data_IF_807414386679
#
_entry.id   IF_807414386679
#
_cell.length_a   1.000
_cell.length_b   1.000
_cell.length_c   1.000
_cell.angle_alpha   90.00
_cell.angle_beta   90.00
_cell.angle_gamma   90.00
#
_symmetry.space_group_name_H-M   'P 1'
#
loop_
_entity.id
_entity.type
_entity.pdbx_description
1 polymer ?
#
# COMPACT_ATOMS: atom_id res chain seq x y z
N UNK A 1 18.04 6.02 8.02
CA UNK A 1 17.61 4.91 7.26
C UNK A 1 17.80 5.16 6.11
N UNK A 2 18.71 3.90 5.41
CA UNK A 2 19.55 4.55 3.78
C UNK A 2 18.57 3.18 3.01
N UNK A 3 17.93 3.94 2.63
CA UNK A 3 17.12 2.81 0.88
C UNK A 3 18.07 2.58 0.09
N UNK A 4 19.03 1.29 0.20
CA UNK A 4 19.18 0.60 -0.96
C UNK A 4 18.70 0.20 -1.79
N UNK A 5 18.81 0.60 -2.93
CA UNK A 5 17.84 -0.21 -3.79
C UNK A 5 19.17 -1.99 -4.17
N UNK A 6 18.40 -2.79 -3.75
CA UNK A 6 19.24 -4.10 -3.26
C UNK A 6 19.13 -4.73 -4.71
N UNK A 7 18.47 -4.98 -5.54
CA UNK A 7 18.44 -5.33 -6.92
C UNK A 7 18.19 -4.71 -8.32
N UNK A 8 19.54 -4.56 -9.16
CA UNK A 8 19.48 -4.25 -10.25
C UNK A 8 19.04 -5.51 -10.80
N UNK A 9 17.79 -5.74 -11.61
CA UNK A 9 17.35 -7.28 -12.32
C UNK A 9 18.70 -7.60 -13.27
N UNK A 10 18.74 -8.80 -13.28
CA UNK A 10 19.93 -9.45 -13.47
C UNK A 10 20.37 -9.63 -14.67
N UNK A 11 18.68 -9.53 -15.48
CA UNK A 11 18.58 -10.14 -17.26
C UNK A 11 17.66 -9.28 -17.85
N UNK A 12 17.12 -8.00 -17.45
CA UNK A 12 15.65 -7.52 -17.65
C UNK A 12 16.52 -6.52 -18.33
N UNK A 13 16.52 -6.10 -19.44
CA UNK A 13 16.68 -4.88 -20.32
C UNK A 13 15.60 -3.42 -20.04
N UNK A 14 16.48 -2.94 -20.02
CA UNK A 14 16.38 -1.49 -19.53
C UNK A 14 14.55 -0.79 -19.60
N UNK A 15 14.17 -1.72 -20.29
CA UNK A 15 12.46 -1.23 -20.65
C UNK A 15 11.94 -2.26 -20.69
N UNK A 16 11.84 -3.45 -20.13
CA UNK A 16 11.09 -4.56 -19.49
C UNK A 16 10.12 -4.43 -18.89
N UNK A 17 8.76 -4.91 -18.77
CA UNK A 17 8.05 -4.40 -17.91
C UNK A 17 7.41 -5.52 -17.15
N UNK A 18 7.02 -5.09 -16.03
CA UNK A 18 6.34 -6.42 -15.03
C UNK A 18 5.71 -7.56 -15.66
N UNK A 19 4.74 -6.79 -16.74
CA UNK A 19 3.46 -7.46 -17.56
C UNK A 19 4.07 -8.36 -18.04
N UNK A 20 5.55 -8.21 -18.72
CA UNK A 20 6.26 -9.42 -19.58
C UNK A 20 6.62 -10.74 -18.10
N UNK A 21 6.77 -10.43 -17.26
CA UNK A 21 6.77 -11.87 -16.43
C UNK A 21 5.27 -12.44 -15.81
N UNK A 22 4.28 -11.78 -16.74
CA UNK A 22 3.22 -12.28 -16.12
C UNK A 22 2.23 -13.12 -17.64
N UNK A 23 2.30 -14.56 -16.87
CA UNK A 23 1.80 -14.98 -18.52
C UNK A 23 -0.18 -14.25 -18.31
N UNK A 24 -0.47 -13.60 -19.52
CA UNK A 24 -1.90 -13.15 -19.44
C UNK A 24 -3.01 -14.25 -20.10
N UNK A 25 -2.97 -15.18 -20.37
CA UNK A 25 -3.47 -16.52 -20.57
C UNK A 25 -3.93 -16.76 -19.44
N UNK A 26 -2.96 -17.20 -18.93
CA UNK A 26 -3.24 -18.21 -17.81
C UNK A 26 -3.49 -17.14 -16.34
N UNK A 27 -3.27 -16.18 -16.07
CA UNK A 27 -3.11 -15.07 -15.53
C UNK A 27 -2.27 -15.64 -13.88
N UNK A 28 -1.34 -15.86 -14.38
CA UNK A 28 -0.06 -16.81 -13.30
C UNK A 28 1.26 -15.99 -13.71
N UNK A 29 2.02 -15.84 -12.84
CA UNK A 29 3.56 -15.11 -13.20
C UNK A 29 3.95 -16.33 -13.99
N UNK A 30 4.86 -15.85 -14.46
CA UNK A 30 6.37 -16.63 -15.17
C UNK A 30 7.52 -17.28 -14.40
N UNK A 31 7.62 -18.28 -13.56
CA UNK A 31 8.27 -18.20 -12.46
C UNK A 31 9.77 -18.24 -12.73
N UNK A 32 9.97 -18.97 -14.11
CA UNK A 32 11.19 -19.22 -14.66
C UNK A 32 12.08 -17.91 -14.39
N UNK A 33 11.15 -17.01 -15.51
CA UNK A 33 11.62 -15.30 -15.43
C UNK A 33 11.82 -14.66 -14.45
N UNK A 34 10.77 -14.68 -13.46
CA UNK A 34 10.71 -14.43 -11.82
C UNK A 34 11.83 -14.54 -11.04
N UNK A 35 12.51 -15.56 -11.38
CA UNK A 35 13.49 -16.39 -10.35
C UNK A 35 15.03 -15.85 -11.59
N UNK A 36 15.47 -15.57 -12.65
CA UNK A 36 15.84 -15.27 -13.51
C UNK A 36 15.85 -13.88 -13.27
N UNK A 37 15.33 -13.16 -12.73
CA UNK A 37 15.53 -11.63 -12.77
C UNK A 37 15.58 -11.11 -11.29
N UNK A 38 14.78 -11.60 -10.28
CA UNK A 38 15.07 -11.99 -8.99
C UNK A 38 16.05 -11.90 -8.56
N UNK A 39 16.38 -12.04 -7.39
CA UNK A 39 17.03 -12.47 -6.11
C UNK A 39 16.27 -13.65 -5.84
N UNK A 40 16.98 -14.62 -4.57
CA UNK A 40 16.26 -15.37 -4.11
C UNK A 40 15.25 -15.00 -3.03
N UNK A 41 15.95 -13.73 -2.62
CA UNK A 41 14.83 -13.07 -1.21
C UNK A 41 13.78 -12.32 -1.91
N UNK A 42 13.93 -11.83 -2.80
CA UNK A 42 13.22 -11.43 -4.31
C UNK A 42 12.21 -12.04 -4.89
N UNK A 43 12.32 -13.56 -4.97
CA UNK A 43 11.66 -13.84 -5.73
C UNK A 43 10.29 -14.18 -5.07
N UNK A 44 10.47 -14.67 -3.68
CA UNK A 44 9.21 -15.42 -3.13
C UNK A 44 8.01 -14.08 -2.62
N UNK A 45 8.91 -13.54 -2.48
CA UNK A 45 7.73 -11.83 -2.46
C UNK A 45 7.20 -11.25 -3.53
N UNK A 46 7.31 -11.34 -4.99
CA UNK A 46 7.19 -11.15 -6.45
C UNK A 46 5.59 -12.26 -6.60
N UNK A 47 6.51 -13.38 -6.42
CA UNK A 47 5.41 -14.41 -6.13
C UNK A 47 4.15 -14.67 -5.47
N UNK A 48 4.39 -14.31 -4.09
CA UNK A 48 2.82 -13.73 -3.29
C UNK A 48 2.08 -12.84 -3.56
N UNK A 49 2.79 -11.93 -4.89
CA UNK A 49 1.63 -10.53 -4.79
C UNK A 49 0.62 -11.60 -5.65
N UNK A 50 -0.48 -11.30 -5.69
CA UNK A 50 -2.24 -12.15 -5.82
C UNK A 50 -2.27 -11.44 -7.83
N UNK A 51 -2.39 -11.84 -8.42
CA UNK A 51 -2.62 -11.84 -10.14
C UNK A 51 -4.19 -11.78 -9.95
N UNK A 52 -4.43 -10.69 -10.83
CA UNK A 52 -5.87 -10.94 -10.95
C UNK A 52 -6.31 -12.48 -12.07
N UNK A 53 -7.66 -12.46 -11.84
CA UNK A 53 -8.06 -13.71 -12.19
C UNK A 53 -8.39 -13.45 -13.66
N UNK A 54 -8.07 -14.35 -15.11
CA UNK A 54 -9.07 -14.07 -16.09
C UNK A 54 -9.83 -13.78 -16.16
N UNK A 55 -10.39 -12.47 -16.82
CA UNK A 55 -12.01 -12.29 -17.05
C UNK A 55 -12.77 -11.33 -16.03
N UNK A 56 -11.54 -10.49 -14.99
CA UNK A 56 -11.89 -9.74 -14.02
C UNK A 56 -11.13 -8.07 -15.02
N UNK A 57 -12.53 -6.76 -14.85
CA UNK A 57 -11.89 -5.63 -15.10
C UNK A 57 -11.15 -5.06 -13.93
N UNK A 58 -10.71 -4.36 -15.06
CA UNK A 58 -9.73 -3.23 -13.47
C UNK A 58 -10.62 -2.39 -13.17
N UNK A 59 -10.12 -2.71 -11.75
CA UNK A 59 -10.83 -1.45 -10.61
C UNK A 59 -10.06 -0.58 -10.15
N UNK A 60 -10.30 0.68 -9.99
CA UNK A 60 -9.79 1.65 -9.32
C UNK A 60 -10.08 1.84 -7.76
N UNK A 61 -8.64 1.09 -7.53
CA UNK A 61 -8.74 1.06 -6.05
C UNK A 61 -8.67 1.68 -5.01
N UNK A 62 -7.76 3.46 -5.62
CA UNK A 62 -7.41 4.52 -4.79
C UNK A 62 -8.43 5.61 -4.70
N UNK A 63 -9.26 5.16 -4.31
CA UNK A 63 -10.64 6.07 -3.72
C UNK A 63 -10.79 6.39 -2.45
N UNK A 64 -9.87 7.63 -2.33
CA UNK A 64 -9.78 8.99 -1.29
C UNK A 64 -10.02 9.83 -1.61
N UNK A 65 -10.23 11.06 -2.58
CA UNK A 65 -10.57 12.32 -2.83
C UNK A 65 -11.81 11.98 -2.92
N UNK A 66 -12.84 13.11 -3.19
CA UNK A 66 -14.04 13.93 -3.43
C UNK A 66 -13.81 14.43 -4.60
N UNK A 67 -12.03 14.91 -5.07
CA UNK A 67 -11.98 15.58 -6.16
C UNK A 67 -10.94 14.79 -7.38
N UNK A 68 -10.72 13.71 -6.94
CA UNK A 68 -10.57 12.38 -7.95
C UNK A 68 -8.63 12.31 -7.77
N UNK A 69 -8.49 13.78 -7.19
CA UNK A 69 -6.99 13.77 -7.53
C UNK A 69 -6.12 13.50 -6.68
N UNK A 70 -5.73 12.62 -6.58
CA UNK A 70 -4.78 11.87 -5.56
C UNK A 70 -3.15 12.33 -5.42
N UNK A 71 -2.80 12.47 -3.91
CA UNK A 71 -1.45 13.09 -4.06
C UNK A 71 -1.07 12.67 -2.79
N UNK A 72 0.65 12.58 -2.50
CA UNK A 72 1.07 11.99 -1.35
C UNK A 72 0.72 12.79 0.37
N UNK A 73 0.47 13.67 0.03
CA UNK A 73 0.29 14.56 0.94
C UNK A 73 -1.27 14.64 1.48
N UNK A 74 -1.90 14.21 0.77
CA UNK A 74 -4.14 13.77 1.18
C UNK A 74 -3.55 12.71 1.60
N UNK A 75 -2.80 11.55 1.24
CA UNK A 75 -2.55 10.32 1.98
C UNK A 75 -2.70 10.44 3.44
N UNK A 76 -1.22 10.70 3.53
CA UNK A 76 -0.82 11.23 4.93
C UNK A 76 -2.29 11.96 6.09
N UNK A 77 -2.30 12.53 5.55
CA UNK A 77 -3.18 13.35 6.11
C UNK A 77 -4.62 12.87 6.70
N UNK A 78 -4.99 11.89 5.57
CA UNK A 78 -6.07 10.89 5.85
C UNK A 78 -5.47 9.67 7.38
N UNK A 79 -4.33 9.01 7.10
CA UNK A 79 -3.99 8.28 7.95
C UNK A 79 -3.65 9.44 8.90
N UNK A 80 -3.02 10.13 9.31
CA UNK A 80 -2.68 11.35 10.48
C UNK A 80 -4.27 11.59 11.39
N UNK A 81 -5.31 11.34 10.58
CA UNK A 81 -6.59 11.89 10.89
C UNK A 81 -7.60 10.38 11.27
N UNK A 82 -7.22 9.12 10.64
CA UNK A 82 -7.83 8.24 11.18
C UNK A 82 -6.86 7.46 12.48
N UNK A 83 -5.42 7.66 12.64
CA UNK A 83 -5.06 7.58 13.73
C UNK A 83 -5.38 8.91 14.98
N UNK A 84 -5.87 10.00 14.52
CA UNK A 84 -6.26 10.31 15.71
C UNK A 84 -7.97 9.50 16.29
N UNK A 85 -8.64 9.74 15.02
CA UNK A 85 -9.89 8.65 15.69
C UNK A 85 -9.85 7.45 16.31
N UNK A 86 -8.79 6.88 15.96
CA UNK A 86 -8.48 5.23 16.81
C UNK A 86 -7.96 5.67 18.14
N UNK A 87 -7.37 6.85 18.80
CA UNK A 87 -6.87 6.94 19.89
C UNK A 87 -8.30 7.50 20.52
N UNK A 88 -8.78 6.68 21.45
CA UNK A 88 -9.88 7.09 22.44
C UNK A 88 -9.63 8.58 23.06
N UNK A 89 -11.19 9.76 22.60
CA UNK A 89 -10.83 10.92 23.38
C UNK A 89 -10.06 10.92 24.82
N UNK A 90 -8.79 10.90 24.98
CA UNK A 90 -8.50 11.49 26.59
C UNK A 90 -8.54 12.73 26.96
N UNK A 91 -9.73 13.21 27.26
CA UNK A 91 -10.30 14.58 27.40
C UNK A 91 -11.24 14.36 28.56
N UNK A 92 -10.48 14.46 29.37
CA UNK A 92 -10.83 15.24 30.96
C UNK A 92 -11.87 15.46 31.45
N UNK A 93 -12.59 14.78 32.52
CA UNK A 93 -12.94 15.14 33.95
C UNK A 93 -12.85 16.66 33.48
N UNK A 94 -13.96 17.35 33.48
CA UNK A 94 -13.83 18.98 33.67
C UNK A 94 -14.78 19.26 35.10
N UNK A 95 -14.11 18.92 36.02
CA UNK A 95 -13.53 19.98 37.37
C UNK A 95 -14.37 21.33 37.21
N UNK A 96 -15.73 21.54 37.10
CA UNK A 96 -16.93 22.22 37.30
C UNK A 96 -18.32 22.58 37.89
N UNK A 97 -17.84 21.16 38.39
CA UNK A 97 -19.17 20.93 39.30
C UNK A 97 -18.89 20.81 41.12
N UNK A 98 -18.39 21.27 41.33
CA UNK A 98 -17.93 21.31 42.76
C UNK A 98 -18.23 23.12 43.21
N UNK A 99 -18.50 23.76 42.48
CA UNK A 99 -18.68 25.56 42.89
C UNK A 99 -19.80 25.77 42.96
N UNK A 100 -21.37 25.44 42.67
CA UNK A 100 -22.74 25.63 42.53
C UNK A 100 -23.33 24.61 43.75
N UNK A 101 -22.90 24.61 44.85
CA UNK A 101 -23.24 24.15 46.35
C UNK A 101 -23.45 24.75 46.98
N UNK A 102 -22.48 25.91 47.04
CA UNK A 102 -22.28 26.56 48.24
C UNK A 102 -23.47 27.64 48.34
N UNK A 103 -24.56 27.17 49.15
CA UNK A 103 -25.62 28.00 49.53
C UNK A 103 -26.44 27.49 50.78
#
# INVERSE_FOLDING_TARGET
MDFRITSVPRVFHSEARLAELIDGNAGCWRMDLVRQVFDVDDENLVLEIPLKRVGMSDVLIWHYTLKGEFSIGSTYQLELQREQQLRPSSSREREELDRVHGQ
#
